data_IF_851867458853
#
_entry.id   IF_851867458853
#
_cell.length_a   1.000
_cell.length_b   1.000
_cell.length_c   1.000
_cell.angle_alpha   90.00
_cell.angle_beta   90.00
_cell.angle_gamma   90.00
#
_symmetry.space_group_name_H-M   'P 1'
#
loop_
_entity.id
_entity.type
_entity.pdbx_description
1 polymer ?
#
# COMPACT_ATOMS: atom_id res chain seq x y z
N UNK A 1 -7.39 -10.07 -11.38
CA UNK A 1 -6.87 -9.51 -12.80
C UNK A 1 -5.62 -10.23 -12.86
N UNK A 2 -4.69 -9.28 -11.68
CA UNK A 2 -3.28 -9.52 -12.22
C UNK A 2 -2.79 -10.95 -12.14
N UNK A 3 -3.35 -11.97 -11.28
CA UNK A 3 -3.24 -13.93 -11.37
C UNK A 3 -3.97 -14.07 -12.65
N UNK A 4 -5.07 -13.93 -12.98
CA UNK A 4 -5.71 -13.88 -14.48
C UNK A 4 -5.11 -14.14 -15.67
N UNK A 5 -4.56 -12.79 -15.73
CA UNK A 5 -3.18 -11.79 -16.84
C UNK A 5 -2.39 -11.44 -16.49
N UNK A 6 -1.39 -11.91 -15.84
CA UNK A 6 -0.17 -11.43 -15.39
C UNK A 6 0.90 -10.52 -16.57
N UNK A 7 0.76 -10.92 -17.88
CA UNK A 7 1.37 -10.80 -18.93
C UNK A 7 0.83 -8.97 -19.13
N UNK A 8 -0.01 -8.89 -18.61
CA UNK A 8 -1.07 -7.40 -18.62
C UNK A 8 -0.58 -6.52 -17.80
N UNK A 9 -0.36 -7.02 -16.15
CA UNK A 9 -0.04 -6.29 -15.33
C UNK A 9 1.16 -6.50 -15.26
N UNK A 10 2.11 -7.05 -15.88
CA UNK A 10 3.66 -6.70 -16.35
C UNK A 10 3.43 -5.38 -17.56
N UNK A 11 3.35 -5.44 -18.05
CA UNK A 11 2.87 -4.20 -19.51
C UNK A 11 2.78 -3.16 -18.89
N UNK A 12 1.42 -2.94 -18.22
CA UNK A 12 1.07 -1.90 -17.86
C UNK A 12 1.61 -1.22 -16.48
N UNK A 13 2.40 -1.87 -15.57
CA UNK A 13 2.81 -1.68 -14.04
C UNK A 13 4.70 -1.87 -14.03
N UNK A 14 4.96 -2.53 -15.32
CA UNK A 14 6.59 -2.45 -15.33
C UNK A 14 6.89 -1.62 -16.53
N UNK A 15 6.42 -1.80 -17.35
CA UNK A 15 6.66 -1.00 -18.64
C UNK A 15 6.39 0.60 -18.27
N UNK A 16 5.31 0.44 -18.31
CA UNK A 16 4.23 2.06 -18.17
C UNK A 16 5.17 2.92 -17.47
N UNK A 17 5.83 2.26 -16.25
CA UNK A 17 6.36 2.66 -15.23
C UNK A 17 7.49 3.41 -15.79
N UNK A 18 7.95 2.00 -16.51
CA UNK A 18 9.65 2.96 -17.69
C UNK A 18 9.10 3.79 -18.34
N UNK A 19 8.17 3.75 -19.24
CA UNK A 19 7.93 5.07 -20.08
C UNK A 19 7.92 6.24 -19.15
N UNK A 20 6.74 6.37 -18.08
CA UNK A 20 6.86 7.10 -17.54
C UNK A 20 8.05 8.06 -17.11
N UNK A 21 9.07 7.29 -16.56
CA UNK A 21 10.34 7.64 -15.68
C UNK A 21 11.06 8.05 -17.55
N UNK A 22 11.00 7.60 -18.52
CA UNK A 22 11.62 8.12 -19.36
C UNK A 22 10.75 9.65 -20.07
N UNK A 23 9.74 10.03 -20.14
CA UNK A 23 9.20 10.96 -20.39
C UNK A 23 9.68 11.89 -19.59
N UNK A 24 9.69 11.78 -17.92
CA UNK A 24 9.89 12.46 -17.00
C UNK A 24 11.37 12.97 -17.03
N UNK A 25 12.32 12.36 -17.03
CA UNK A 25 13.68 12.32 -17.52
C UNK A 25 13.70 12.96 -18.93
N UNK A 26 13.25 13.16 -20.19
CA UNK A 26 12.82 13.92 -21.24
C UNK A 26 12.55 15.28 -21.24
N UNK A 27 11.53 15.67 -20.31
CA UNK A 27 11.05 17.00 -20.10
C UNK A 27 11.70 17.38 -18.96
N UNK A 28 13.11 16.99 -18.53
CA UNK A 28 13.61 17.59 -17.08
C UNK A 28 12.46 18.01 -15.74
N UNK A 29 11.96 16.60 -15.78
CA UNK A 29 11.06 16.88 -14.33
C UNK A 29 12.16 16.75 -13.01
N UNK A 30 11.70 17.67 -12.24
CA UNK A 30 12.47 17.34 -10.92
C UNK A 30 12.47 16.34 -10.15
N UNK A 31 11.52 15.46 -10.24
CA UNK A 31 11.13 14.83 -9.14
C UNK A 31 9.66 13.96 -9.66
N UNK A 32 10.06 12.01 -9.38
CA UNK A 32 8.99 11.42 -9.74
C UNK A 32 8.68 10.86 -8.17
N UNK A 33 7.26 10.44 -7.79
CA UNK A 33 6.72 10.06 -6.92
C UNK A 33 5.96 8.54 -7.34
N UNK A 34 7.16 7.38 -6.53
CA UNK A 34 6.44 5.98 -7.29
C UNK A 34 5.59 5.50 -6.22
N UNK A 35 4.50 5.30 -6.25
CA UNK A 35 3.12 4.62 -5.80
C UNK A 35 3.45 3.11 -5.89
N UNK A 36 4.30 2.47 -4.80
CA UNK A 36 3.88 1.62 -4.93
C UNK A 36 3.73 0.06 -3.55
N UNK A 37 4.14 -0.79 -3.15
CA UNK A 37 3.02 -1.62 -2.48
C UNK A 37 3.57 -2.40 -1.33
N UNK A 38 2.98 -2.64 -0.32
CA UNK A 38 3.40 -3.54 0.73
C UNK A 38 3.51 -5.33 0.17
N UNK A 39 2.59 -5.58 -0.36
CA UNK A 39 2.66 -6.81 -0.57
C UNK A 39 3.79 -7.43 -1.41
N UNK A 40 5.20 -6.08 -1.63
CA UNK A 40 6.56 -6.64 -1.60
C UNK A 40 7.80 -7.47 -0.78
N UNK A 41 6.64 -7.47 0.35
CA UNK A 41 7.16 -8.39 1.44
C UNK A 41 7.32 -8.86 1.95
N UNK A 42 5.76 -10.35 1.09
CA UNK A 42 5.20 -11.39 0.90
C UNK A 42 5.38 -12.34 2.68
N UNK A 43 5.96 -12.76 2.73
CA UNK A 43 6.11 -13.78 3.86
C UNK A 43 6.89 -13.55 4.60
N UNK A 44 7.97 -12.21 4.43
CA UNK A 44 8.30 -11.80 5.78
C UNK A 44 8.18 -11.23 6.72
N UNK A 45 8.95 -11.64 7.79
CA UNK A 45 8.23 -11.40 9.14
C UNK A 45 7.78 -9.66 9.54
N UNK A 46 6.91 -9.47 10.33
CA UNK A 46 6.76 -8.23 10.88
C UNK A 46 7.42 -7.70 11.64
N UNK A 47 7.79 -6.51 12.52
CA UNK A 47 7.51 -5.50 11.32
C UNK A 47 8.11 -5.73 10.11
N UNK A 48 7.78 -5.45 9.06
CA UNK A 48 8.16 -5.29 7.69
C UNK A 48 9.36 -3.53 7.80
N UNK A 49 10.73 -3.67 7.31
CA UNK A 49 11.46 -2.40 7.17
C UNK A 49 11.86 -2.90 5.70
N UNK A 50 12.21 -1.33 5.07
CA UNK A 50 12.40 -1.44 3.65
C UNK A 50 13.79 -1.93 3.07
N UNK A 51 14.67 -3.12 3.99
CA UNK A 51 15.68 -3.56 4.00
C UNK A 51 15.87 -5.00 4.01
N UNK A 52 14.53 -5.19 4.10
CA UNK A 52 13.86 -6.62 4.33
C UNK A 52 14.08 -6.98 2.62
N UNK A 53 14.74 -8.21 2.02
CA UNK A 53 14.44 -9.03 0.69
C UNK A 53 13.06 -8.90 0.25
N UNK A 54 12.81 -8.80 -1.22
CA UNK A 54 11.41 -8.76 -2.02
C UNK A 54 11.17 -10.24 -1.90
N UNK A 55 10.23 -10.45 -1.34
CA UNK A 55 9.44 -12.09 -1.56
C UNK A 55 8.05 -11.70 -2.37
N UNK A 56 7.76 -11.78 -3.43
CA UNK A 56 6.90 -11.41 -4.49
C UNK A 56 5.49 -12.85 -4.56
N UNK A 57 4.56 -12.44 -3.86
CA UNK A 57 3.66 -14.04 -3.64
C UNK A 57 3.07 -14.14 -5.27
N UNK A 58 2.77 -12.38 -5.98
CA UNK A 58 1.82 -12.57 -7.16
C UNK A 58 2.37 -11.93 -8.30
N UNK A 59 1.97 -12.10 -9.17
CA UNK A 59 2.32 -10.78 -10.54
C UNK A 59 2.09 -9.48 -10.15
N UNK A 60 1.40 -9.35 -9.08
CA UNK A 60 0.98 -7.71 -8.83
C UNK A 60 1.70 -7.38 -8.19
N UNK A 61 2.59 -8.24 -7.23
CA UNK A 61 3.96 -7.48 -6.44
C UNK A 61 5.03 -7.63 -7.03
N UNK A 62 5.18 -8.71 -7.73
CA UNK A 62 6.52 -8.23 -8.92
C UNK A 62 6.45 -7.48 -9.59
N UNK A 63 5.51 -7.06 -10.61
CA UNK A 63 5.26 -5.85 -11.49
C UNK A 63 5.88 -4.30 -10.77
N UNK A 64 4.77 -4.39 -9.20
CA UNK A 64 5.34 -3.28 -8.42
C UNK A 64 6.68 -3.07 -7.93
N UNK A 65 7.25 -3.78 -7.63
CA UNK A 65 8.80 -4.15 -7.16
C UNK A 65 9.68 -4.12 -8.53
N UNK A 66 9.31 -4.36 -9.45
CA UNK A 66 10.20 -4.43 -10.72
C UNK A 66 10.05 -2.89 -11.30
N UNK A 67 9.18 -2.09 -10.62
CA UNK A 67 9.25 -0.56 -10.97
C UNK A 67 9.81 0.07 -9.60
N UNK A 68 10.01 -0.66 -8.79
CA UNK A 68 10.95 0.36 -7.72
C UNK A 68 12.21 0.14 -8.33
N UNK A 69 12.53 -1.06 -8.68
CA UNK A 69 13.82 -1.66 -9.36
C UNK A 69 14.39 -0.40 -10.79
N UNK A 70 13.08 0.14 -11.61
CA UNK A 70 13.31 0.88 -12.40
C UNK A 70 13.67 2.73 -11.70
N UNK A 71 12.87 2.42 -10.73
CA UNK A 71 13.19 4.34 -10.08
C UNK A 71 14.57 4.57 -9.02
N UNK A 72 14.98 3.01 -8.75
CA UNK A 72 16.12 3.25 -8.22
C UNK A 72 17.32 3.24 -9.71
N UNK A 73 16.73 2.57 -10.68
CA UNK A 73 17.99 2.59 -11.48
C UNK A 73 17.96 4.27 -12.59
N UNK A 74 16.73 4.66 -12.51
CA UNK A 74 17.11 6.65 -13.11
C UNK A 74 17.33 7.24 -12.08
N UNK A 75 17.57 7.34 -11.17
CA UNK A 75 18.21 7.65 -9.72
C UNK A 75 19.74 8.16 -10.60
N UNK A 76 19.91 6.60 -9.97
CA UNK A 76 21.14 5.96 -10.36
C UNK A 76 22.16 6.32 -11.04
N UNK A 77 21.71 6.19 -12.63
CA UNK A 77 22.21 6.47 -13.81
C UNK A 77 22.08 7.52 -14.32
N UNK A 78 20.70 7.96 -14.27
CA UNK A 78 20.53 9.24 -15.10
C UNK A 78 20.14 11.18 -14.14
N UNK A 79 20.11 10.63 -12.75
CA UNK A 79 20.24 11.75 -12.08
C UNK A 79 18.96 11.78 -12.14
N UNK A 80 17.68 11.53 -12.29
CA UNK A 80 16.41 12.00 -11.70
C UNK A 80 15.97 11.26 -10.24
N UNK A 81 15.45 12.52 -9.92
CA UNK A 81 15.35 12.15 -8.27
C UNK A 81 14.15 11.30 -8.52
N UNK A 82 14.04 10.16 -7.71
CA UNK A 82 12.75 9.63 -7.45
C UNK A 82 12.57 9.25 -5.99
N UNK A 83 11.24 8.97 -5.82
CA UNK A 83 11.18 8.39 -4.26
C UNK A 83 10.03 7.48 -4.47
N UNK A 84 10.25 6.49 -3.87
CA UNK A 84 9.38 4.70 -4.05
C UNK A 84 7.96 5.20 -2.53
N UNK A 85 7.30 5.00 -2.48
CA UNK A 85 6.58 5.03 -1.55
C UNK A 85 5.96 3.40 -1.36
N UNK A 86 5.80 2.52 -0.31
CA UNK A 86 5.14 1.24 -0.24
C UNK A 86 4.13 1.32 0.77
N UNK A 87 2.86 1.76 0.00
CA UNK A 87 1.86 1.91 0.87
C UNK A 87 1.07 0.56 1.41
N UNK A 88 0.80 0.76 2.37
CA UNK A 88 0.29 -0.47 3.13
C UNK A 88 -1.20 -0.04 3.09
N UNK A 89 -2.43 -0.86 3.58
CA UNK A 89 -3.52 -0.96 3.56
C UNK A 89 -4.34 0.34 3.68
N UNK A 90 -4.48 1.11 2.00
CA UNK A 90 -4.93 2.19 2.58
C UNK A 90 -6.61 2.53 2.73
N UNK A 91 -7.00 3.12 3.18
CA UNK A 91 -8.67 3.34 4.04
C UNK A 91 -8.74 5.10 3.76
N UNK A 92 -10.03 4.93 3.85
CA UNK A 92 -10.57 6.34 3.77
C UNK A 92 -12.25 6.67 2.98
N UNK A 93 -12.45 7.77 2.47
CA UNK A 93 -13.35 8.38 1.72
C UNK A 93 -12.99 7.71 0.32
N UNK A 94 -14.15 7.77 -0.49
CA UNK A 94 -14.42 7.19 -1.62
C UNK A 94 -13.34 5.80 -1.90
N UNK A 95 -13.43 5.29 -1.38
CA UNK A 95 -12.41 4.04 -1.27
C UNK A 95 -13.80 2.89 -2.04
N UNK A 96 -13.59 2.06 -3.00
CA UNK A 96 -14.31 1.83 -3.80
C UNK A 96 -15.47 0.69 -2.42
N UNK A 97 -16.31 0.25 -2.68
CA UNK A 97 -17.14 -0.60 -1.78
C UNK A 97 -17.47 -1.89 -2.26
N UNK A 98 -17.59 -2.15 -3.91
CA UNK A 98 -17.48 -3.39 -4.82
C UNK A 98 -16.51 -3.43 -5.54
N UNK A 99 -16.26 -4.77 -5.89
CA UNK A 99 -15.29 -5.00 -6.99
C UNK A 99 -14.00 -5.76 -6.42
N UNK A 100 -13.31 -6.50 -7.08
CA UNK A 100 -11.89 -6.76 -6.83
C UNK A 100 -10.62 -6.29 -6.23
N UNK A 101 -11.27 -4.34 -6.01
CA UNK A 101 -9.97 -3.58 -5.67
C UNK A 101 -10.86 -2.98 -4.19
N UNK A 102 -11.67 -3.27 -3.91
CA UNK A 102 -12.46 -2.98 -2.83
C UNK A 102 -11.63 -3.38 -0.93
N UNK A 103 -11.76 -2.35 -0.55
CA UNK A 103 -10.81 -2.89 0.55
C UNK A 103 -11.45 -3.27 1.72
N UNK A 104 -11.71 -3.77 2.66
CA UNK A 104 -12.16 -4.82 3.43
C UNK A 104 -13.46 -3.69 4.49
N UNK A 105 -12.46 -2.48 4.70
CA UNK A 105 -13.39 -1.25 5.19
C UNK A 105 -14.93 -1.08 4.28
N UNK A 106 -14.32 -0.81 3.14
CA UNK A 106 -15.16 -0.65 1.94
C UNK A 106 -16.45 -1.29 2.00
N UNK A 107 -16.00 -3.01 1.62
CA UNK A 107 -17.06 -3.86 1.91
C UNK A 107 -17.60 -4.38 2.90
N UNK A 108 -17.44 -4.14 4.12
CA UNK A 108 -17.93 -4.06 5.27
C UNK A 108 -19.01 -3.26 5.71
N UNK A 109 -18.21 -1.64 5.61
CA UNK A 109 -19.49 -0.45 5.84
C UNK A 109 -20.40 -0.54 4.84
N UNK A 110 -20.05 -1.50 3.38
CA UNK A 110 -21.49 -1.35 2.76
C UNK A 110 -22.72 -2.27 3.09
N UNK A 111 -21.81 -3.65 3.38
CA UNK A 111 -22.61 -4.55 3.94
C UNK A 111 -23.75 -4.67 5.23
N UNK A 112 -23.17 -3.68 5.86
CA UNK A 112 -23.56 -3.22 6.91
C UNK A 112 -24.91 -2.27 6.67
N UNK A 113 -24.83 -1.43 6.01
CA UNK A 113 -25.14 -0.49 5.72
C UNK A 113 -26.62 -0.95 4.37
N UNK A 114 -26.54 -2.40 4.27
CA UNK A 114 -27.33 -3.06 3.59
C UNK A 114 -28.18 -4.23 4.01
N UNK A 115 -27.74 -3.97 5.84
CA UNK A 115 -28.19 -5.18 6.34
C UNK A 115 -27.91 -6.73 6.43
N UNK A 116 -26.58 -6.64 5.35
CA UNK A 116 -25.82 -8.19 5.24
C UNK A 116 -24.70 -8.73 6.13
N UNK A 117 -24.91 -9.52 6.75
CA UNK A 117 -23.65 -10.39 7.63
C UNK A 117 -22.29 -9.85 6.80
N UNK A 118 -21.44 -9.30 7.82
CA UNK A 118 -19.88 -9.13 7.15
C UNK A 118 -19.10 -10.47 6.93
N UNK A 119 -18.38 -10.44 5.25
CA UNK A 119 -17.84 -11.58 4.54
C UNK A 119 -16.72 -11.65 5.15
N UNK A 120 -16.44 -12.39 6.03
CA UNK A 120 -14.73 -12.51 6.79
C UNK A 120 -14.46 -14.05 5.91
N UNK A 121 -13.06 -13.91 5.56
CA UNK A 121 -12.31 -14.33 4.44
C UNK A 121 -11.20 -15.13 5.81
N UNK A 122 -11.42 -17.02 5.16
CA UNK A 122 -10.42 -17.68 5.80
C UNK A 122 -11.11 -17.23 7.84
N UNK A 123 -10.32 -17.36 8.30
CA UNK A 123 -10.43 -17.60 9.69
C UNK A 123 -10.68 -16.16 10.46
N UNK A 124 -10.05 -15.12 9.45
CA UNK A 124 -10.35 -13.65 9.95
C UNK A 124 -8.94 -13.28 11.11
N UNK A 125 -8.22 -14.07 11.18
CA UNK A 125 -6.84 -14.05 11.72
C UNK A 125 -5.53 -13.14 11.28
N UNK A 126 -6.12 -12.91 9.62
CA UNK A 126 -5.03 -12.48 9.15
C UNK A 126 -5.06 -11.07 9.67
N UNK A 127 -3.87 -10.26 9.47
CA UNK A 127 -3.65 -9.00 9.89
C UNK A 127 -3.12 -7.83 9.22
N UNK A 128 -3.39 -6.82 9.40
CA UNK A 128 -2.73 -5.66 8.36
C UNK A 128 -2.93 -4.65 8.78
N UNK A 129 -1.85 -3.75 8.29
CA UNK A 129 -1.29 -2.49 8.69
C UNK A 129 -2.45 -1.59 8.23
N UNK A 130 -3.07 -0.79 8.87
CA UNK A 130 -4.27 0.25 7.89
C UNK A 130 -3.60 1.47 7.78
N UNK A 131 -3.90 2.45 6.58
CA UNK A 131 -3.29 3.80 6.63
C UNK A 131 -4.34 4.48 5.97
N UNK A 132 -4.62 5.89 6.73
CA UNK A 132 -5.65 6.84 6.62
C UNK A 132 -4.91 7.39 4.54
N UNK A 133 -5.92 7.56 3.91
CA UNK A 133 -6.16 7.87 2.80
C UNK A 133 -5.42 9.61 2.31
N UNK A 134 -6.02 10.39 3.55
CA UNK A 134 -5.58 11.82 3.67
C UNK A 134 -4.07 11.48 4.17
N UNK A 135 -3.46 10.73 4.93
CA UNK A 135 -1.92 11.14 6.10
C UNK A 135 -1.70 10.26 4.48
N UNK A 136 -1.65 9.06 3.57
CA UNK A 136 -0.75 9.07 2.54
C UNK A 136 -0.78 10.23 1.47
N UNK A 137 -2.06 11.17 1.25
CA UNK A 137 -1.69 12.27 0.14
C UNK A 137 -0.56 13.40 1.00
N UNK A 138 -0.45 13.38 2.55
CA UNK A 138 -0.03 14.32 2.80
C UNK A 138 1.70 13.59 3.08
N UNK A 139 2.14 12.18 3.13
CA UNK A 139 3.31 11.63 2.88
C UNK A 139 3.59 12.24 0.87
N UNK A 140 3.02 12.01 0.10
CA UNK A 140 3.40 12.72 -1.24
C UNK A 140 3.31 13.94 -0.79
N UNK A 141 2.85 14.67 -1.08
CA UNK A 141 2.76 16.11 -0.63
C UNK A 141 3.92 16.85 -0.18
N UNK A 142 4.65 16.19 1.21
CA UNK A 142 5.29 16.58 2.17
C UNK A 142 6.94 16.20 0.91
N UNK A 143 7.25 15.03 0.72
CA UNK A 143 8.12 14.35 -0.52
C UNK A 143 8.23 15.04 -1.79
N UNK A 144 7.02 15.10 -2.38
CA UNK A 144 7.25 16.42 -3.65
C UNK A 144 7.63 17.98 -3.50
N UNK A 145 7.19 18.70 -1.99
CA UNK A 145 7.69 19.79 -1.76
C UNK A 145 9.23 20.09 -1.17
N UNK A 146 9.81 18.68 -0.41
CA UNK A 146 10.77 18.34 0.37
C UNK A 146 11.94 18.74 -0.17
N UNK A 147 12.83 19.43 -0.20
CA UNK A 147 14.45 19.34 -0.59
C UNK A 147 15.09 18.19 0.28
N UNK A 148 15.69 17.59 -0.12
CA UNK A 148 16.22 16.44 0.48
C UNK A 148 17.73 15.93 0.09
N UNK A 149 18.69 15.33 0.56
CA UNK A 149 19.71 14.95 0.59
C UNK A 149 20.12 14.10 -0.56
N UNK A 150 20.97 13.92 -1.37
CA UNK A 150 21.01 13.06 -2.87
C UNK A 150 20.62 11.31 -2.11
N UNK A 151 20.91 11.03 -1.19
CA UNK A 151 20.99 9.92 -0.63
C UNK A 151 19.32 9.06 -0.54
N UNK A 152 18.99 10.25 -0.05
CA UNK A 152 17.41 9.92 -0.34
C UNK A 152 16.78 9.77 -0.98
N UNK A 153 17.19 10.02 -2.78
CA UNK A 153 16.41 9.24 -3.49
C UNK A 153 16.67 8.22 -4.39
N UNK A 154 16.04 7.88 -4.84
CA UNK A 154 16.06 6.15 -5.42
C UNK A 154 15.64 5.32 -4.11
N UNK A 155 15.57 6.01 -3.16
CA UNK A 155 15.40 4.81 -1.88
C UNK A 155 13.41 4.58 -1.76
N UNK A 156 13.54 3.63 -1.00
CA UNK A 156 11.89 3.16 -0.92
C UNK A 156 11.59 3.38 0.97
N UNK A 157 10.25 4.05 1.06
CA UNK A 157 9.93 4.31 2.23
C UNK A 157 8.36 3.86 2.29
N UNK A 158 8.37 3.12 3.67
CA UNK A 158 7.18 2.72 3.91
C UNK A 158 6.02 3.78 4.44
N UNK A 159 4.75 3.83 3.95
CA UNK A 159 3.56 4.46 4.65
C UNK A 159 2.80 3.58 5.19
N UNK A 160 2.73 3.71 5.82
CA UNK A 160 1.95 3.03 6.92
C UNK A 160 1.27 3.50 8.83
N UNK A 161 0.62 2.78 9.01
CA UNK A 161 0.48 3.31 10.13
C UNK A 161 1.40 2.98 11.42
N UNK A 162 1.64 1.89 11.11
CA UNK A 162 3.01 1.26 12.55
C UNK A 162 1.85 0.67 13.62
N UNK A 163 0.59 0.37 13.27
CA UNK A 163 -0.08 -0.99 13.80
C UNK A 163 -1.18 -1.64 13.30
N UNK A 164 -1.31 -2.69 13.54
CA UNK A 164 -2.26 -3.59 12.81
C UNK A 164 -3.26 -3.69 13.32
N UNK A 165 -5.08 -4.40 12.61
CA UNK A 165 -5.44 -5.34 13.27
C UNK A 165 -6.21 -6.22 12.41
N UNK A 166 -6.42 -7.16 13.23
CA UNK A 166 -6.76 -8.77 12.48
C UNK A 166 -8.40 -8.22 11.48
N UNK A 167 -9.09 -8.92 10.65
CA UNK A 167 -9.96 -8.56 10.02
C UNK A 167 -11.32 -8.95 11.04
N UNK A 168 -10.91 -9.80 11.99
CA UNK A 168 -12.49 -9.81 13.26
C UNK A 168 -12.01 -8.78 13.88
N UNK A 169 -11.25 -8.24 14.43
CA UNK A 169 -10.86 -6.73 14.99
C UNK A 169 -11.68 -5.57 14.02
N UNK A 170 -11.33 -5.82 12.72
CA UNK A 170 -11.84 -4.67 11.96
C UNK A 170 -13.31 -4.72 12.17
N UNK A 171 -13.98 -6.22 11.64
CA UNK A 171 -16.02 -6.11 11.41
C UNK A 171 -16.04 -6.03 13.02
N UNK A 172 -15.40 -6.46 14.37
CA UNK A 172 -15.90 -5.82 15.92
C UNK A 172 -16.42 -4.33 15.78
N UNK A 173 -15.45 -3.90 14.91
CA UNK A 173 -16.00 -2.27 15.08
C UNK A 173 -16.92 -1.95 14.24
N UNK A 174 -17.90 -2.32 13.32
CA UNK A 174 -18.83 -2.19 12.52
C UNK A 174 -19.86 -3.30 12.73
N UNK A 175 -19.89 -4.12 13.17
CA UNK A 175 -21.29 -5.37 13.36
C UNK A 175 -20.40 -6.60 13.93
N UNK A 176 -21.54 -7.41 14.86
CA UNK A 176 -21.02 -8.63 15.55
C UNK A 176 -21.56 -10.01 14.27
N UNK A 177 -22.13 -9.70 13.39
CA UNK A 177 -23.40 -10.42 12.63
C UNK A 177 -21.83 -10.37 11.19
N UNK A 178 -21.41 -11.95 11.27
CA UNK A 178 -20.42 -12.05 10.53
C UNK A 178 -20.84 -13.37 9.88
N UNK A 179 -19.94 -14.00 8.73
CA UNK A 179 -20.15 -15.02 8.30
C UNK A 179 -18.58 -15.04 7.64
N UNK A 180 -18.34 -16.92 7.71
CA UNK A 180 -16.84 -17.26 6.84
C UNK A 180 -17.29 -17.30 5.51
N UNK A 181 -15.98 -17.12 4.56
CA UNK A 181 -15.91 -17.18 3.37
C UNK A 181 -14.78 -17.62 3.35
N UNK A 182 -14.61 -18.87 2.20
CA UNK A 182 -13.10 -19.75 1.81
C UNK A 182 -11.63 -18.60 1.78
N UNK A 183 -10.91 -19.13 2.17
CA UNK A 183 -9.48 -18.70 2.27
C UNK A 183 -9.44 -17.85 0.94
N UNK A 184 -8.29 -16.67 0.42
CA UNK A 184 -7.33 -16.43 -0.57
C UNK A 184 -6.20 -16.79 -0.88
N UNK A 185 -5.74 -17.29 -1.74
CA UNK A 185 -4.47 -17.92 -1.71
C UNK A 185 -3.71 -16.96 -1.93
N UNK A 186 -2.01 -16.84 -1.90
CA UNK A 186 -0.90 -16.04 -2.48
C UNK A 186 -1.61 -14.60 -1.49
N UNK A 187 -1.59 -14.46 0.11
CA UNK A 187 -2.04 -13.18 0.66
C UNK A 187 -0.87 -13.70 1.76
N UNK A 188 -0.38 -13.13 2.50
CA UNK A 188 0.37 -12.55 3.91
C UNK A 188 -0.54 -13.13 4.95
N UNK A 189 -0.30 -13.37 6.06
CA UNK A 189 -0.96 -13.16 6.83
C UNK A 189 -0.12 -12.14 8.06
N UNK A 190 0.45 -11.81 7.85
CA UNK A 190 0.66 -10.84 8.86
C UNK A 190 1.61 -9.41 8.07
N UNK A 191 1.02 -8.25 8.07
CA UNK A 191 1.87 -6.94 7.52
C UNK A 191 1.26 -5.90 8.50
N UNK A 192 2.88 -5.50 8.67
CA UNK A 192 3.06 -4.07 9.59
C UNK A 192 4.27 -3.21 9.38
N UNK A 193 3.58 -2.41 9.26
CA UNK A 193 5.25 -1.04 8.61
C UNK A 193 5.86 -0.64 9.60
N UNK A 194 7.31 -0.69 9.62
CA UNK A 194 8.06 0.30 10.55
C UNK A 194 8.32 1.55 9.38
N UNK A 195 7.80 2.36 10.39
CA UNK A 195 7.88 3.69 9.77
C UNK A 195 8.96 4.97 9.91
N UNK A 196 9.98 4.34 10.83
CA UNK A 196 11.53 5.45 11.42
C UNK A 196 11.82 5.89 10.33
N UNK A 197 11.77 5.11 9.01
CA UNK A 197 12.55 5.79 7.86
C UNK A 197 11.77 6.91 7.11
N UNK A 198 10.72 6.72 7.31
CA UNK A 198 9.80 7.85 6.72
C UNK A 198 9.74 9.01 7.43
N UNK A 199 9.47 8.59 8.99
CA UNK A 199 9.50 9.58 10.06
C UNK A 199 10.65 10.86 10.38
N UNK A 200 11.78 9.74 9.78
CA UNK A 200 13.10 10.95 9.98
C UNK A 200 13.65 11.31 9.03
N UNK A 201 12.88 10.98 7.49
CA UNK A 201 13.23 11.90 6.53
C UNK A 201 12.11 13.16 6.16
N UNK A 202 11.14 12.97 6.24
CA UNK A 202 10.11 13.45 5.95
C UNK A 202 9.32 14.34 7.43
N UNK A 203 10.07 14.10 8.36
CA UNK A 203 9.05 14.54 9.53
C UNK A 203 7.76 14.20 9.47
N UNK A 204 7.26 13.16 8.94
CA UNK A 204 5.67 12.65 8.57
C UNK A 204 5.20 11.74 9.47
N UNK A 205 4.07 12.01 9.99
CA UNK A 205 3.31 10.64 11.04
C UNK A 205 2.05 10.52 10.46
N UNK A 206 1.21 9.33 10.65
CA UNK A 206 0.36 8.97 10.26
C UNK A 206 -0.83 9.99 12.03
N UNK A 207 -1.83 10.34 11.46
CA UNK A 207 -2.79 10.87 12.38
C UNK A 207 -3.98 10.25 12.59
N UNK A 208 -4.68 9.39 11.68
CA UNK A 208 -6.01 8.98 12.09
C UNK A 208 -6.02 7.16 11.72
N UNK A 209 -6.12 6.77 12.94
CA UNK A 209 -6.38 5.16 13.52
C UNK A 209 -7.63 4.71 12.61
N UNK A 210 -7.60 4.08 11.71
CA UNK A 210 -8.74 3.53 11.48
C UNK A 210 -10.06 2.55 11.88
N UNK A 211 -10.00 2.42 13.59
CA UNK A 211 -10.94 2.17 14.43
C UNK A 211 -11.83 3.30 14.74
N UNK A 212 -11.14 5.06 15.27
CA UNK A 212 -11.70 6.33 15.12
C UNK A 212 -12.52 6.42 14.14
N UNK A 213 -11.84 6.54 12.73
CA UNK A 213 -12.84 6.56 11.45
C UNK A 213 -13.90 6.05 11.06
N UNK A 214 -13.82 4.63 11.68
CA UNK A 214 -15.17 3.77 11.36
C UNK A 214 -15.88 4.18 12.08
N UNK A 215 -15.43 4.26 13.68
CA UNK A 215 -16.89 5.19 14.11
C UNK A 215 -17.31 6.62 13.68
N UNK A 216 -16.83 6.75 12.90
CA UNK A 216 -17.74 8.63 12.27
C UNK A 216 -18.27 7.63 10.53
N UNK A 217 -18.37 6.57 10.39
CA UNK A 217 -18.98 6.17 9.49
C UNK A 217 -19.89 5.26 9.84
N UNK A 218 -20.30 5.46 11.08
CA UNK A 218 -21.67 4.05 11.05
C UNK A 218 -22.69 5.26 12.12
#
# INVERSE_FOLDING_TARGET
PAIENPVNALNINTIGTCNVLQCAREVGAKKVLYSSTSSGYGLNEAPNIETQPDDCLNPYSVSKIAGEKLCKMYTDLYGLNTIIFRYFNVFGERAPRKGQYAPVTGIFLRQKAAGEPLTIVGDGEQRRDYIYVKDVANANVMAAISNLDDDAYGQVYNVGSGKNYSVNEIASFISDDTINIPPRIGEARNSLANIDKIKKTFAWKPEVDVEQWIKTQL
#
